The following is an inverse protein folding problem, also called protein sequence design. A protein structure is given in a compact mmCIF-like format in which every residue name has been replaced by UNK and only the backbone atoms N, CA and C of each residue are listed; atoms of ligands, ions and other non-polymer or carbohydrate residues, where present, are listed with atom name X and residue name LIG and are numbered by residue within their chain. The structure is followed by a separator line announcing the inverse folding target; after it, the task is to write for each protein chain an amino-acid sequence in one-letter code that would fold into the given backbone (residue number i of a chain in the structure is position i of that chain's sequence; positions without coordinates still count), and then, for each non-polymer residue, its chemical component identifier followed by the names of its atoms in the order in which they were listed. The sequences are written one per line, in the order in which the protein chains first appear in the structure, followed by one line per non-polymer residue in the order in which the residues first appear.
data_IF_997639732845
#
_entry.id   IF_997639732845
#
_cell.length_a   1.000
_cell.length_b   1.000
_cell.length_c   1.000
_cell.angle_alpha   90.00
_cell.angle_beta   90.00
_cell.angle_gamma   90.00
#
_symmetry.space_group_name_H-M   'P 1'
#
loop_
_entity.id
_entity.type
_entity.pdbx_description
1 polymer ?
#
# COMPACT_ATOMS: atom_id res chain seq x y z
N UNK A 1 34.95 35.88 -42.41
CA UNK A 1 33.62 37.12 -43.20
C UNK A 1 34.96 37.57 -43.60
N UNK A 2 34.68 38.34 -45.16
CA UNK A 2 35.81 38.65 -45.96
C UNK A 2 35.31 40.15 -45.80
N UNK A 3 36.42 41.30 -45.67
CA UNK A 3 36.34 42.52 -45.68
C UNK A 3 35.21 43.27 -46.63
N UNK A 4 34.71 42.69 -47.88
CA UNK A 4 33.68 43.35 -48.83
C UNK A 4 32.87 43.13 -48.43
N UNK A 5 32.67 41.84 -47.51
CA UNK A 5 30.96 41.99 -46.82
C UNK A 5 30.59 42.52 -46.19
N UNK A 6 31.59 43.47 -45.04
CA UNK A 6 31.61 43.99 -43.94
C UNK A 6 31.41 45.50 -44.75
N UNK A 7 32.05 45.75 -45.80
CA UNK A 7 31.56 46.87 -45.82
C UNK A 7 30.38 47.14 -47.02
N UNK A 8 29.88 46.27 -47.33
CA UNK A 8 28.20 45.85 -48.01
C UNK A 8 27.49 46.29 -47.33
N UNK A 9 27.44 45.66 -45.47
CA UNK A 9 26.33 45.44 -44.95
C UNK A 9 26.78 46.70 -44.31
N UNK A 10 27.86 47.54 -44.35
CA UNK A 10 28.15 49.05 -43.49
C UNK A 10 27.26 50.09 -44.58
N UNK A 11 27.52 49.93 -45.73
CA UNK A 11 27.12 50.74 -46.86
C UNK A 11 25.06 50.36 -47.05
N UNK A 12 25.11 49.67 -46.87
CA UNK A 12 23.19 48.87 -46.75
C UNK A 12 22.93 49.74 -45.80
N UNK A 13 23.18 49.95 -44.50
CA UNK A 13 22.98 50.25 -43.25
C UNK A 13 22.87 51.86 -43.41
N UNK A 14 23.91 52.15 -44.18
CA UNK A 14 23.69 53.76 -44.32
C UNK A 14 22.97 54.41 -45.58
N UNK A 15 22.35 53.53 -46.03
CA UNK A 15 21.67 53.81 -47.67
C UNK A 15 20.18 53.78 -46.83
N UNK A 16 19.97 52.57 -45.86
CA UNK A 16 18.37 52.58 -44.93
C UNK A 16 18.34 53.66 -44.04
N UNK A 17 19.59 54.30 -43.81
CA UNK A 17 19.05 55.51 -42.52
C UNK A 17 18.85 56.64 -43.34
N UNK A 18 19.71 56.87 -44.37
CA UNK A 18 19.96 58.25 -44.74
C UNK A 18 18.69 58.70 -45.61
N UNK A 19 17.35 58.01 -45.94
CA UNK A 19 16.66 58.35 -46.42
C UNK A 19 15.28 59.08 -45.36
N UNK A 20 15.23 58.46 -43.76
CA UNK A 20 14.85 58.84 -42.68
C UNK A 20 15.34 60.24 -42.87
N UNK A 21 13.96 61.37 -42.84
CA UNK A 21 14.11 62.50 -42.58
C UNK A 21 14.28 62.99 -41.75
N UNK A 22 15.37 63.73 -41.22
CA UNK A 22 15.65 64.37 -39.41
C UNK A 22 15.13 64.90 -39.39
N UNK A 23 13.75 64.17 -38.98
CA UNK A 23 12.41 65.06 -38.23
C UNK A 23 12.42 65.50 -37.07
N UNK A 24 12.42 66.84 -36.14
CA UNK A 24 12.47 66.90 -34.93
C UNK A 24 11.00 66.58 -34.74
N UNK A 25 10.80 65.36 -34.68
CA UNK A 25 9.69 64.19 -33.87
C UNK A 25 9.94 63.68 -32.67
N UNK A 26 9.73 64.78 -31.91
CA UNK A 26 8.95 64.57 -30.23
C UNK A 26 8.46 63.21 -30.18
N UNK A 27 8.84 62.04 -29.74
CA UNK A 27 7.77 60.82 -29.97
C UNK A 27 7.02 61.68 -28.62
N UNK A 28 5.64 61.64 -28.71
CA UNK A 28 4.50 61.91 -27.73
C UNK A 28 5.19 61.03 -26.17
N UNK A 29 4.83 61.49 -25.40
CA UNK A 29 5.22 61.00 -24.05
C UNK A 29 3.68 59.75 -23.72
N UNK A 30 2.74 59.57 -24.35
CA UNK A 30 1.77 58.55 -24.16
C UNK A 30 2.29 57.67 -25.01
N UNK A 31 2.84 57.75 -26.06
CA UNK A 31 3.41 56.68 -27.04
C UNK A 31 4.51 55.94 -26.07
N UNK A 32 5.40 56.85 -25.42
CA UNK A 32 6.93 55.92 -25.00
C UNK A 32 6.34 55.53 -23.92
N UNK A 33 5.30 55.90 -22.59
CA UNK A 33 4.65 55.56 -21.94
C UNK A 33 3.80 54.05 -21.95
N UNK A 34 3.11 53.80 -23.63
CA UNK A 34 2.42 52.64 -23.97
C UNK A 34 3.98 51.65 -24.43
N UNK A 35 4.89 51.75 -25.26
CA UNK A 35 5.86 51.20 -25.55
C UNK A 35 6.74 50.45 -24.25
N UNK A 36 6.61 51.38 -23.39
CA UNK A 36 7.26 51.02 -22.23
C UNK A 36 6.82 50.21 -21.16
N UNK A 37 5.06 50.63 -21.17
CA UNK A 37 4.43 49.19 -20.46
C UNK A 37 4.27 48.04 -21.43
N UNK A 38 4.56 48.05 -22.49
CA UNK A 38 4.45 46.89 -23.76
C UNK A 38 5.49 45.74 -23.28
N UNK A 39 6.50 46.88 -23.40
CA UNK A 39 8.22 45.79 -23.00
C UNK A 39 8.57 45.84 -21.55
N UNK A 40 7.66 46.00 -20.41
CA UNK A 40 7.91 45.85 -18.96
C UNK A 40 6.47 44.51 -19.14
N UNK A 41 5.70 44.84 -20.13
CA UNK A 41 4.73 43.21 -19.63
C UNK A 41 5.42 41.82 -20.69
N UNK A 42 6.41 42.34 -21.89
CA UNK A 42 6.38 41.22 -22.34
C UNK A 42 7.81 40.62 -21.11
N UNK A 43 8.52 41.31 -20.84
CA UNK A 43 9.65 40.95 -20.17
C UNK A 43 9.47 40.57 -18.47
N UNK A 44 7.74 40.84 -18.09
CA UNK A 44 7.00 39.86 -16.91
C UNK A 44 6.91 38.56 -17.24
N UNK A 45 6.17 38.55 -18.53
CA UNK A 45 6.11 36.91 -18.59
C UNK A 45 6.77 36.58 -19.06
N UNK A 46 8.43 36.84 -19.14
CA UNK A 46 9.33 35.56 -19.48
C UNK A 46 10.41 35.21 -18.47
N UNK A 47 9.65 35.90 -17.14
CA UNK A 47 10.44 35.31 -16.10
C UNK A 47 9.47 34.77 -15.41
N UNK A 48 10.15 33.20 -15.17
CA UNK A 48 10.08 31.79 -14.94
C UNK A 48 10.58 31.98 -13.16
N UNK A 49 9.32 32.93 -12.22
CA UNK A 49 9.00 32.21 -11.03
C UNK A 49 7.66 33.11 -10.51
N UNK A 50 6.60 32.62 -10.78
CA UNK A 50 5.92 32.87 -10.42
C UNK A 50 5.52 32.26 -8.87
N UNK A 51 6.11 32.79 -7.68
CA UNK A 51 6.34 32.89 -6.96
C UNK A 51 4.83 32.69 -6.14
N UNK A 52 3.69 31.41 -6.24
CA UNK A 52 2.26 31.99 -6.60
C UNK A 52 2.29 32.36 -4.30
N UNK A 53 1.65 33.54 -4.42
CA UNK A 53 1.82 34.26 -2.70
C UNK A 53 0.43 33.13 -2.39
N UNK A 54 0.54 31.86 -2.38
CA UNK A 54 -0.01 31.17 -2.15
C UNK A 54 -0.59 31.64 -0.31
N UNK A 55 -1.81 32.15 -0.44
CA UNK A 55 -2.72 32.58 0.92
C UNK A 55 -2.15 31.54 2.19
N UNK A 56 -1.66 31.99 3.03
CA UNK A 56 -1.71 30.92 4.43
C UNK A 56 -3.03 30.38 4.70
N UNK A 57 -3.93 31.14 4.20
CA UNK A 57 -5.29 30.32 4.87
C UNK A 57 -5.60 29.26 3.83
N UNK A 58 -4.87 29.55 2.04
CA UNK A 58 -5.45 27.86 1.88
C UNK A 58 -4.15 26.86 1.95
N UNK A 59 -3.11 27.13 2.75
CA UNK A 59 -2.22 26.32 2.69
C UNK A 59 -2.80 25.32 4.14
N UNK A 60 -3.14 26.26 5.34
CA UNK A 60 -3.74 25.96 6.23
C UNK A 60 -4.88 24.77 5.89
N UNK A 61 -5.69 25.10 4.80
CA UNK A 61 -6.66 23.88 4.68
C UNK A 61 -6.32 22.55 3.36
N UNK A 62 -5.14 23.15 2.67
CA UNK A 62 -4.08 22.33 2.29
C UNK A 62 -3.88 20.67 3.83
N UNK A 63 -3.24 21.16 4.29
CA UNK A 63 -2.23 20.69 5.73
C UNK A 63 -3.79 19.94 6.39
N UNK A 64 -5.17 20.70 6.43
CA UNK A 64 -6.10 20.22 7.43
C UNK A 64 -6.80 19.00 6.87
N UNK A 65 -6.48 19.28 5.32
CA UNK A 65 -7.34 17.50 4.47
C UNK A 65 -6.11 16.72 4.14
N UNK A 66 -4.73 17.33 4.55
CA UNK A 66 -3.80 15.91 4.75
C UNK A 66 -4.16 15.51 5.65
N UNK A 67 -4.12 16.27 6.73
CA UNK A 67 -4.13 15.63 8.10
C UNK A 67 -5.48 14.70 8.36
N UNK A 68 -6.34 14.92 7.94
CA UNK A 68 -7.65 14.48 7.74
C UNK A 68 -7.54 12.84 6.97
N UNK A 69 -6.83 13.11 5.99
CA UNK A 69 -6.46 12.29 4.76
C UNK A 69 -6.05 11.29 5.78
N UNK A 70 -4.79 11.23 6.32
CA UNK A 70 -3.81 10.47 7.05
C UNK A 70 -4.96 10.05 8.34
N UNK A 71 -5.85 10.54 9.06
CA UNK A 71 -6.37 10.48 10.41
C UNK A 71 -7.59 9.37 10.01
N UNK A 72 -8.03 9.78 8.41
CA UNK A 72 -9.27 8.77 7.84
C UNK A 72 -8.18 6.83 7.47
N UNK A 73 -7.26 6.85 7.14
CA UNK A 73 -6.62 5.96 7.29
C UNK A 73 -6.18 5.04 8.79
N UNK A 74 -6.00 5.98 9.97
CA UNK A 74 -6.53 5.27 10.95
C UNK A 74 -7.59 4.85 11.75
N UNK A 75 -9.11 5.05 10.82
CA UNK A 75 -10.20 5.24 11.56
C UNK A 75 -10.71 3.33 11.47
N UNK A 76 -9.95 3.17 10.11
CA UNK A 76 -10.51 1.49 9.82
C UNK A 76 -8.91 1.15 10.36
N UNK A 77 -8.12 0.85 11.23
CA UNK A 77 -6.63 0.07 11.39
C UNK A 77 -7.10 -1.19 10.98
N UNK A 78 -7.06 -1.49 9.66
CA UNK A 78 -6.64 -2.59 8.98
C UNK A 78 -5.64 -2.72 9.11
N UNK A 79 -4.97 -3.93 10.30
CA UNK A 79 -4.23 -4.15 11.19
C UNK A 79 -3.81 -5.43 9.41
N UNK A 80 -2.53 -5.22 8.23
CA UNK A 80 -2.14 -5.75 7.65
C UNK A 80 -1.00 -6.36 8.24
N UNK A 81 -1.16 -7.96 8.18
CA UNK A 81 -0.22 -8.80 8.31
C UNK A 81 0.62 -10.11 7.22
N UNK A 82 1.57 -10.00 6.40
CA UNK A 82 1.73 -10.88 5.70
C UNK A 82 1.00 -10.82 4.33
N UNK A 83 0.31 -9.33 4.20
CA UNK A 83 -0.90 -9.66 3.25
C UNK A 83 -2.57 -9.96 3.94
N UNK A 84 -2.20 -10.55 4.80
CA UNK A 84 -3.66 -10.64 5.62
C UNK A 84 -3.88 -9.22 6.28
N UNK A 85 -5.14 -9.11 5.95
CA UNK A 85 -6.33 -7.74 6.20
C UNK A 85 -7.09 -8.47 7.00
N UNK A 86 -7.41 -7.79 8.20
CA UNK A 86 -8.12 -7.58 9.54
C UNK A 86 -9.49 -6.82 9.39
N UNK A 87 -10.37 -7.21 8.81
CA UNK A 87 -11.40 -6.21 8.99
C UNK A 87 -12.64 -6.67 10.18
N UNK A 88 -12.63 -5.43 11.23
CA UNK A 88 -13.00 -5.75 12.57
C UNK A 88 -14.66 -5.57 12.14
N UNK A 89 -15.35 -6.01 12.67
CA UNK A 89 -16.71 -6.09 13.31
C UNK A 89 -16.87 -6.44 14.71
N UNK A 90 -18.22 -5.82 15.35
CA UNK A 90 -18.55 -5.82 16.37
C UNK A 90 -18.59 -7.37 17.50
N UNK A 91 -19.05 -8.69 16.75
CA UNK A 91 -19.38 -9.60 17.22
C UNK A 91 -17.42 -10.58 16.51
N UNK A 92 -17.36 -10.47 15.07
CA UNK A 92 -16.22 -11.24 14.50
C UNK A 92 -15.09 -10.18 13.78
N UNK A 93 -14.50 -10.75 13.31
CA UNK A 93 -13.33 -10.14 12.42
C UNK A 93 -13.58 -10.99 10.96
N UNK A 94 -13.69 -10.24 9.44
CA UNK A 94 -13.18 -10.97 8.84
C UNK A 94 -11.71 -11.01 8.16
N UNK A 95 -11.25 -12.20 7.88
CA UNK A 95 -9.79 -12.54 7.15
C UNK A 95 -9.78 -12.41 5.41
N UNK A 96 -8.95 -11.26 5.20
CA UNK A 96 -8.57 -11.13 3.58
C UNK A 96 -7.44 -10.86 3.42
N UNK A 97 -7.24 -11.41 2.14
CA UNK A 97 -5.83 -11.21 1.58
C UNK A 97 -5.82 -10.04 0.78
N UNK A 98 -4.77 -9.35 0.59
CA UNK A 98 -4.72 -7.86 -0.13
C UNK A 98 -4.12 -8.00 -1.70
N UNK A 99 -3.14 -9.63 -1.92
CA UNK A 99 -2.27 -9.86 -2.97
C UNK A 99 -3.06 -10.93 -3.35
N UNK A 100 -3.55 -11.31 -4.56
CA UNK A 100 -4.35 -12.47 -5.08
C UNK A 100 -4.06 -13.21 -6.26
N UNK A 101 -2.86 -12.40 -6.82
CA UNK A 101 -2.60 -12.69 -8.00
C UNK A 101 -1.89 -13.58 -8.61
N UNK A 102 -1.03 -14.17 -7.55
CA UNK A 102 -0.15 -15.21 -7.99
C UNK A 102 -0.74 -16.67 -6.99
N UNK A 103 -1.90 -16.75 -6.62
CA UNK A 103 -2.01 -17.92 -5.82
C UNK A 103 -2.63 -18.82 -6.61
N UNK A 104 -2.53 -20.05 -6.11
CA UNK A 104 -3.08 -21.33 -7.13
C UNK A 104 -4.89 -21.04 -6.41
N UNK A 105 -4.97 -21.59 -7.93
CA UNK A 105 -6.97 -21.99 -7.72
C UNK A 105 -6.99 -22.95 -6.85
N UNK A 106 -6.14 -23.93 -6.73
CA UNK A 106 -6.68 -25.53 -5.90
C UNK A 106 -5.11 -25.89 -5.25
N UNK A 107 -4.65 -26.62 -4.43
CA UNK A 107 -4.32 -27.34 -3.86
C UNK A 107 -3.40 -28.14 -4.38
N UNK A 108 -2.16 -27.35 -5.24
CA UNK A 108 -1.72 -28.50 -5.43
C UNK A 108 -0.19 -29.20 -4.92
N UNK A 109 -0.42 -28.87 -3.48
CA UNK A 109 1.09 -29.31 -2.23
C UNK A 109 -0.16 -29.16 -1.10
N UNK A 110 -0.34 -30.70 -0.50
CA UNK A 110 -0.44 -30.82 1.17
C UNK A 110 0.55 -30.36 1.85
N UNK A 111 0.41 -29.51 2.43
CA UNK A 111 1.65 -29.53 3.84
C UNK A 111 0.73 -30.44 5.25
N UNK A 112 1.54 -30.91 5.71
CA UNK A 112 0.98 -31.59 6.77
C UNK A 112 2.44 -31.53 8.13
N UNK A 113 1.54 -31.56 8.97
CA UNK A 113 2.32 -31.27 10.69
C UNK A 113 3.36 -32.48 10.58
N UNK A 114 4.58 -32.18 11.12
CA UNK A 114 5.76 -33.18 11.52
C UNK A 114 6.14 -33.22 12.77
N UNK A 115 5.74 -32.83 13.44
CA UNK A 115 6.31 -32.63 14.90
C UNK A 115 5.01 -32.21 15.68
N UNK A 116 5.39 -33.00 17.39
CA UNK A 116 4.38 -32.78 18.01
C UNK A 116 3.13 -32.87 18.32
N UNK A 117 2.39 -34.08 17.55
CA UNK A 117 0.96 -34.78 17.58
C UNK A 117 1.23 -36.58 17.38
N UNK A 118 2.13 -36.64 18.11
CA UNK A 118 2.33 -38.24 18.16
C UNK A 118 1.35 -39.35 19.23
N UNK A 119 0.95 -38.20 19.84
CA UNK A 119 -0.57 -39.05 20.95
C UNK A 119 -1.79 -38.30 20.21
N UNK A 120 -2.06 -37.75 19.21
CA UNK A 120 -2.90 -37.17 18.69
C UNK A 120 -3.76 -37.88 17.57
N UNK A 121 -5.19 -38.22 17.60
CA UNK A 121 -5.87 -39.25 16.67
C UNK A 121 -6.37 -38.07 15.53
N UNK A 122 -5.54 -38.56 14.34
CA UNK A 122 -6.60 -37.58 13.32
C UNK A 122 -7.56 -37.95 12.78
N UNK A 123 -8.21 -36.90 12.14
CA UNK A 123 -9.30 -37.14 11.85
C UNK A 123 -9.52 -35.82 10.36
N UNK A 124 -9.75 -36.21 9.06
CA UNK A 124 -10.19 -35.10 7.94
C UNK A 124 -11.60 -35.27 8.31
N UNK A 125 -11.51 -33.35 8.35
CA UNK A 125 -13.25 -33.14 8.08
C UNK A 125 -13.62 -32.57 6.74
N UNK A 126 -12.28 -32.12 6.61
CA UNK A 126 -12.93 -31.23 4.98
C UNK A 126 -11.76 -31.09 3.99
N UNK A 127 -12.14 -31.75 2.98
CA UNK A 127 -11.04 -32.00 1.66
C UNK A 127 -11.62 -32.11 0.41
N UNK A 128 -11.59 -30.35 -0.14
CA UNK A 128 -11.82 -30.17 -1.86
C UNK A 128 -10.53 -29.79 -2.19
N UNK A 129 -11.23 -28.96 -3.60
CA UNK A 129 -9.53 -28.77 -4.66
C UNK A 129 -8.54 -27.50 -3.74
N UNK A 130 -9.65 -26.44 -2.85
CA UNK A 130 -8.71 -25.57 -2.44
C UNK A 130 -9.02 -25.07 -0.75
N UNK A 131 -9.57 -26.26 -0.34
CA UNK A 131 -9.67 -26.64 1.30
C UNK A 131 -9.46 -28.00 1.57
N UNK A 132 -8.67 -27.96 2.82
CA UNK A 132 -8.04 -29.44 3.59
C UNK A 132 -8.41 -28.43 4.78
N UNK A 133 -9.36 -29.63 5.88
CA UNK A 133 -9.27 -29.32 7.22
C UNK A 133 -8.77 -30.58 7.88
N UNK A 134 -8.11 -30.35 8.74
CA UNK A 134 -7.93 -31.76 9.58
C UNK A 134 -8.10 -31.32 11.21
N UNK A 135 -8.66 -32.12 12.18
CA UNK A 135 -8.55 -32.56 13.43
C UNK A 135 -7.86 -33.02 14.01
N UNK A 136 -6.88 -32.95 15.04
CA UNK A 136 -6.49 -33.53 16.12
C UNK A 136 -7.10 -33.77 17.64
N UNK A 137 -7.00 -34.97 17.84
CA UNK A 137 -7.92 -35.29 19.21
C UNK A 137 -7.08 -36.18 20.07
N UNK A 138 -6.82 -35.33 21.37
CA UNK A 138 -5.96 -36.91 22.41
C UNK A 138 -6.97 -36.06 23.76
N UNK A 139 -7.75 -37.16 23.98
CA UNK A 139 -9.01 -36.34 25.47
C UNK A 139 -9.70 -35.23 25.11
N UNK A 140 -9.53 -34.94 26.12
CA UNK A 140 -10.06 -33.10 26.07
C UNK A 140 -9.54 -32.26 24.84
N UNK A 141 -8.36 -32.26 24.41
CA UNK A 141 -7.43 -31.79 23.85
C UNK A 141 -7.96 -31.93 22.35
N UNK A 142 -7.88 -30.78 21.75
CA UNK A 142 -8.47 -30.33 19.94
C UNK A 142 -7.65 -29.54 19.55
N UNK A 143 -7.33 -29.97 18.34
CA UNK A 143 -6.61 -29.02 17.23
C UNK A 143 -7.33 -29.14 16.57
N UNK A 144 -7.35 -28.02 15.59
CA UNK A 144 -7.63 -27.89 13.90
C UNK A 144 -6.76 -27.10 13.26
N UNK A 145 -6.29 -27.94 12.41
CA UNK A 145 -5.74 -27.28 10.96
C UNK A 145 -6.78 -27.34 10.12
N UNK A 146 -5.93 -25.82 9.29
CA UNK A 146 -6.52 -26.03 7.67
C UNK A 146 -5.18 -25.26 7.03
N UNK A 147 -5.45 -25.39 5.98
CA UNK A 147 -4.89 -25.22 4.81
C UNK A 147 -5.84 -24.83 3.58
N UNK A 148 -5.85 -23.71 3.00
CA UNK A 148 -6.32 -22.90 2.12
C UNK A 148 -6.03 -22.34 1.18
N UNK A 149 -6.42 -21.97 -0.41
CA UNK A 149 -6.27 -21.64 -1.01
C UNK A 149 -6.58 -19.99 -0.99
N UNK A 150 -5.60 -19.09 -1.65
CA UNK A 150 -6.05 -17.37 -0.97
C UNK A 150 -7.91 -17.11 -1.46
N UNK A 151 -8.61 -17.66 -2.35
CA UNK A 151 -9.70 -17.58 -2.52
C UNK A 151 -10.67 -18.12 -1.58
N UNK A 152 -9.92 -19.47 -0.95
CA UNK A 152 -11.02 -19.75 -0.33
C UNK A 152 -10.97 -19.35 1.03
N UNK A 153 -10.03 -18.61 1.55
CA UNK A 153 -9.71 -18.22 2.70
C UNK A 153 -10.34 -16.86 2.80
N UNK A 154 -10.81 -15.86 1.80
CA UNK A 154 -11.07 -14.61 1.25
C UNK A 154 -12.53 -14.82 2.33
N UNK A 155 -12.71 -13.41 3.36
CA UNK A 155 -13.93 -13.40 3.49
C UNK A 155 -14.01 -14.63 4.58
N UNK A 156 -13.15 -15.26 5.31
CA UNK A 156 -13.12 -16.17 6.49
C UNK A 156 -13.74 -15.50 7.53
N UNK A 157 -14.27 -15.69 8.38
CA UNK A 157 -15.14 -15.37 9.46
C UNK A 157 -14.40 -16.14 10.69
N UNK A 158 -13.87 -15.24 11.36
CA UNK A 158 -13.39 -15.37 12.68
C UNK A 158 -13.77 -14.58 13.67
N UNK A 159 -14.39 -15.64 14.99
CA UNK A 159 -14.50 -15.08 16.35
C UNK A 159 -13.67 -14.34 16.62
N UNK A 160 -14.09 -13.43 16.71
CA UNK A 160 -13.12 -12.05 17.07
C UNK A 160 -13.55 -11.04 18.76
N UNK A 161 -15.03 -11.84 19.50
CA UNK A 161 -16.15 -11.07 19.86
C UNK A 161 -15.55 -10.65 21.57
N UNK A 162 -14.45 -11.96 22.03
CA UNK A 162 -13.86 -11.48 23.10
C UNK A 162 -12.28 -11.63 22.96
N UNK A 163 -11.72 -11.31 21.61
CA UNK A 163 -10.18 -11.00 21.48
C UNK A 163 -10.43 -9.26 20.85
N UNK A 164 -10.80 -8.82 21.59
CA UNK A 164 -10.86 -7.41 21.65
C UNK A 164 -9.57 -6.89 22.33
N UNK A 165 -8.25 -6.94 21.55
CA UNK A 165 -6.86 -6.34 22.28
C UNK A 165 -5.89 -6.94 22.34
N UNK A 166 -6.12 -8.38 21.85
CA UNK A 166 -5.32 -9.49 22.02
C UNK A 166 -4.69 -10.47 20.87
N UNK A 167 -5.17 -9.62 19.79
CA UNK A 167 -4.60 -9.78 18.45
C UNK A 167 -2.92 -9.23 18.15
N UNK A 168 -1.69 -10.27 17.79
CA UNK A 168 -0.45 -10.07 18.09
C UNK A 168 0.19 -10.73 17.33
N UNK A 169 1.10 -9.96 16.05
CA UNK A 169 1.88 -10.67 15.38
C UNK A 169 3.31 -11.38 15.97
N UNK A 170 3.51 -12.57 15.23
CA UNK A 170 4.76 -13.96 16.00
C UNK A 170 5.12 -13.66 14.33
N UNK A 171 6.25 -14.57 14.98
CA UNK A 171 7.08 -15.03 14.41
C UNK A 171 7.02 -16.67 14.13
N UNK A 172 6.99 -17.27 12.89
CA UNK A 172 6.66 -18.58 12.25
C UNK A 172 7.62 -19.16 11.45
N UNK A 173 8.81 -19.45 11.32
CA UNK A 173 10.04 -19.58 10.87
C UNK A 173 10.35 -18.70 9.76
N UNK A 174 10.14 -17.03 10.26
CA UNK A 174 10.62 -16.25 9.50
C UNK A 174 9.08 -15.50 8.54
N UNK A 175 8.55 -15.84 8.87
CA UNK A 175 7.03 -15.43 8.13
C UNK A 175 6.10 -14.59 9.68
N UNK A 176 5.43 -13.45 9.42
CA UNK A 176 4.94 -12.88 10.25
C UNK A 176 3.36 -13.52 10.29
N UNK A 177 2.83 -13.95 11.72
CA UNK A 177 1.62 -14.74 11.84
C UNK A 177 1.26 -13.78 12.72
N UNK A 178 -0.92 -14.13 12.48
CA UNK A 178 -1.34 -13.54 13.17
C UNK A 178 -1.85 -14.41 14.76
N UNK A 179 -1.63 -14.24 15.77
CA UNK A 179 -2.25 -14.53 17.30
C UNK A 179 -3.14 -14.21 17.68
N UNK A 180 -4.66 -14.59 18.20
CA UNK A 180 -5.10 -14.17 18.55
C UNK A 180 -5.92 -14.98 19.72
N UNK A 181 -6.59 -14.41 21.09
CA UNK A 181 -7.59 -15.42 21.74
C UNK A 181 -8.55 -15.58 22.17
N UNK A 182 -9.60 -15.81 21.77
CA UNK A 182 -10.99 -16.19 22.19
C UNK A 182 -11.59 -16.38 23.33
N UNK A 183 -10.85 -16.93 24.28
CA UNK A 183 -11.19 -17.24 25.59
C UNK A 183 -12.01 -19.13 25.52
N UNK A 184 -11.66 -19.64 24.30
CA UNK A 184 -12.40 -20.92 24.22
C UNK A 184 -10.66 -21.27 23.52
N UNK A 185 -10.59 -20.89 22.51
CA UNK A 185 -9.57 -21.36 21.78
C UNK A 185 -8.56 -20.16 21.21
N UNK A 186 -7.38 -20.90 21.00
CA UNK A 186 -6.39 -20.05 20.49
C UNK A 186 -6.04 -20.48 19.24
N UNK A 187 -5.97 -18.98 18.42
CA UNK A 187 -6.08 -19.25 17.06
C UNK A 187 -4.16 -18.76 16.47
N UNK A 188 -3.46 -19.30 15.40
CA UNK A 188 -2.79 -18.65 14.81
C UNK A 188 -3.04 -18.89 13.05
N UNK A 189 -2.94 -17.32 12.19
CA UNK A 189 -2.93 -17.90 10.93
C UNK A 189 -1.40 -17.17 10.36
N UNK A 190 -1.64 -17.82 9.47
CA UNK A 190 -0.27 -17.19 8.49
C UNK A 190 -0.02 -18.14 6.82
N UNK A 191 0.27 -16.85 6.14
CA UNK A 191 0.30 -17.94 4.92
C UNK A 191 2.11 -17.84 4.14
N UNK A 192 2.00 -18.76 3.15
CA UNK A 192 3.49 -18.70 2.46
C UNK A 192 3.48 -18.32 1.53
N UNK A 193 2.73 -17.10 0.91
CA UNK A 193 2.61 -16.70 -0.84
C UNK A 193 2.06 -17.64 -1.12
N UNK A 194 1.35 -18.66 -1.01
CA UNK A 194 0.72 -19.57 -1.51
C UNK A 194 -0.64 -19.76 -1.27
N UNK A 195 -0.86 -20.53 0.03
CA UNK A 195 -1.62 -20.79 0.32
C UNK A 195 -1.55 -20.25 1.91
N UNK A 196 -2.85 -19.97 2.68
CA UNK A 196 -3.29 -19.50 4.05
C UNK A 196 -3.49 -20.73 4.87
N UNK A 197 -2.40 -20.89 6.05
CA UNK A 197 -2.91 -21.73 7.18
C UNK A 197 -3.12 -21.76 8.14
N UNK A 198 -3.77 -21.99 8.86
CA UNK A 198 -4.46 -21.77 10.26
C UNK A 198 -4.53 -23.07 11.33
N UNK A 199 -4.34 -22.71 12.68
CA UNK A 199 -4.68 -23.23 13.48
C UNK A 199 -5.44 -23.02 14.88
N UNK A 200 -6.90 -23.55 15.28
CA UNK A 200 -7.36 -23.70 16.06
C UNK A 200 -7.36 -24.38 17.47
N UNK A 201 -6.72 -24.30 18.54
CA UNK A 201 -6.43 -25.27 19.38
C UNK A 201 -7.17 -24.57 21.12
N UNK A 202 -7.57 -25.46 21.66
CA UNK A 202 -8.75 -25.32 23.04
C UNK A 202 -7.45 -25.32 24.24
N UNK A 203 -6.49 -25.97 24.26
CA UNK A 203 -5.36 -26.60 25.21
C UNK A 203 -4.12 -26.21 24.82
N UNK A 204 -3.63 -25.46 23.50
CA UNK A 204 -2.15 -24.91 23.42
C UNK A 204 -1.91 -24.07 23.80
N UNK A 205 -1.28 -23.40 24.40
CA UNK A 205 -0.98 -22.01 24.66
C UNK A 205 0.35 -21.35 23.36
N UNK A 206 0.56 -20.44 23.32
CA UNK A 206 0.97 -19.42 22.41
C UNK A 206 2.04 -20.19 21.97
N UNK A 207 2.77 -20.67 22.39
CA UNK A 207 4.31 -20.79 22.34
C UNK A 207 4.39 -22.29 21.65
N UNK A 208 3.98 -23.13 22.45
CA UNK A 208 3.14 -24.42 21.48
C UNK A 208 2.39 -24.37 20.18
N UNK A 209 1.74 -23.37 20.03
CA UNK A 209 0.99 -23.17 18.63
C UNK A 209 2.05 -22.84 18.03
N UNK A 210 3.16 -21.53 17.81
CA UNK A 210 4.14 -21.56 16.94
C UNK A 210 5.27 -22.90 17.02
N UNK A 211 5.36 -23.69 18.07
CA UNK A 211 6.04 -24.48 17.80
C UNK A 211 5.81 -25.46 16.61
N UNK A 212 3.98 -25.95 16.72
CA UNK A 212 3.42 -26.70 15.78
C UNK A 212 3.36 -26.08 14.29
N UNK A 213 3.40 -24.49 14.22
CA UNK A 213 3.11 -24.10 13.13
C UNK A 213 4.63 -24.01 12.32
N UNK A 214 5.96 -24.11 13.20
CA UNK A 214 7.44 -24.27 12.60
C UNK A 214 7.67 -25.74 11.91
N UNK A 215 6.56 -26.78 12.56
CA UNK A 215 6.66 -27.83 12.29
C UNK A 215 6.07 -28.02 10.77
N UNK A 216 5.09 -27.14 10.56
CA UNK A 216 4.20 -27.79 9.11
C UNK A 216 5.23 -27.59 8.03
N UNK A 217 5.24 -28.55 7.02
CA UNK A 217 6.01 -29.30 5.57
C UNK A 217 5.10 -29.67 4.80
N UNK A 218 5.46 -29.47 3.52
CA UNK A 218 4.98 -30.07 2.47
C UNK A 218 5.50 -31.18 2.34
N UNK A 219 4.08 -32.04 2.18
CA UNK A 219 3.81 -33.75 1.99
C UNK A 219 4.82 -34.20 1.15
N UNK A 220 5.81 -34.84 1.70
CA UNK A 220 6.71 -35.81 0.99
C UNK A 220 6.00 -36.60 0.27
#
# INVERSE_FOLDING_TARGET
MNNIEIALEETMYEMIFSDIPKTNYKIHHSFDRRMKKMIRSYLADNTLDKSVHKSKKRWRYIIIIAVTLVLTITAAAVVCYNNIALEKHDTFSLLHIEDTEKAPENIEREYVITAGLDEYMRNTFYNNDGCIVEEYKDGDSQIIFSQMTFSHFNGTRINTETAEGTITAVDVNGITALYFENGKENTLVWNNDEYVFSFQANKLGKDELIALSESVKPKQ
#
